data_IF_903953352207
#
_entry.id   IF_903953352207
#
_cell.length_a   1.000
_cell.length_b   1.000
_cell.length_c   1.000
_cell.angle_alpha   90.00
_cell.angle_beta   90.00
_cell.angle_gamma   90.00
#
_symmetry.space_group_name_H-M   'P 1'
#
loop_
_entity.id
_entity.type
_entity.pdbx_description
1 polymer ?
#
# COMPACT_ATOMS: atom_id res chain seq x y z
N UNK A 1 -9.70 -23.82 31.73
CA UNK A 1 -9.69 -22.19 31.05
C UNK A 1 -8.86 -22.18 30.35
N UNK A 2 -8.67 -21.44 29.08
CA UNK A 2 -7.25 -21.67 28.48
C UNK A 2 -7.70 -19.98 27.37
N UNK A 3 -6.49 -19.50 28.13
CA UNK A 3 -6.65 -17.78 27.67
C UNK A 3 -6.09 -17.46 26.08
N UNK A 4 -7.37 -17.67 25.61
CA UNK A 4 -7.01 -16.99 24.18
C UNK A 4 -6.28 -15.35 24.10
N UNK A 5 -5.20 -15.54 23.24
CA UNK A 5 -4.44 -14.44 23.70
C UNK A 5 -5.12 -13.53 21.93
N UNK A 6 -5.63 -12.06 23.21
CA UNK A 6 -6.40 -11.33 22.28
C UNK A 6 -4.60 -10.57 21.81
N UNK A 7 -4.63 -10.92 20.12
CA UNK A 7 -3.79 -9.97 19.93
C UNK A 7 -3.76 -8.16 20.02
N UNK A 8 -3.08 -8.24 20.62
CA UNK A 8 -3.17 -6.89 20.94
C UNK A 8 -2.38 -5.86 19.84
N UNK A 9 -3.60 -5.94 18.82
CA UNK A 9 -3.04 -4.89 17.67
C UNK A 9 -3.29 -3.39 18.40
N UNK A 10 -2.62 -3.08 19.31
CA UNK A 10 -2.66 -1.50 19.79
C UNK A 10 -1.89 -0.64 18.94
N UNK A 11 -2.40 -0.07 17.75
CA UNK A 11 -1.69 1.07 16.96
C UNK A 11 -0.81 2.29 17.87
N UNK A 12 0.81 1.40 18.06
CA UNK A 12 1.60 2.27 18.40
C UNK A 12 1.70 3.36 17.04
N UNK A 13 1.03 4.60 17.31
CA UNK A 13 2.00 5.52 16.95
C UNK A 13 3.18 5.73 17.59
N UNK A 14 4.45 5.32 16.72
CA UNK A 14 5.70 5.04 17.33
C UNK A 14 5.76 6.72 17.85
N UNK A 15 6.19 6.94 18.85
CA UNK A 15 6.99 8.94 18.91
C UNK A 15 7.97 8.58 18.26
N UNK A 16 8.28 9.77 17.00
CA UNK A 16 9.19 8.97 15.93
C UNK A 16 8.43 9.23 14.90
N UNK A 17 7.54 8.79 14.49
CA UNK A 17 6.25 9.75 13.30
C UNK A 17 7.06 8.98 12.27
N UNK A 18 7.28 7.84 11.34
CA UNK A 18 7.45 6.45 10.56
C UNK A 18 6.28 7.12 9.15
N UNK A 19 6.41 7.16 8.62
CA UNK A 19 5.24 7.18 7.47
C UNK A 19 4.10 6.52 7.72
N UNK A 20 2.91 6.55 7.51
CA UNK A 20 1.79 5.49 8.36
C UNK A 20 1.88 4.39 7.32
N UNK A 21 1.37 3.28 8.00
CA UNK A 21 1.29 1.95 7.42
C UNK A 21 0.35 2.15 6.17
N UNK A 22 0.86 1.83 5.31
CA UNK A 22 -0.20 1.41 4.31
C UNK A 22 0.41 3.01 2.61
N UNK A 23 1.31 3.05 3.65
CA UNK A 23 2.10 4.24 2.49
C UNK A 23 3.38 4.09 2.22
N UNK A 24 4.05 3.49 2.59
CA UNK A 24 5.61 2.77 2.13
C UNK A 24 5.50 2.67 0.95
N UNK A 25 4.81 1.61 -0.03
CA UNK A 25 5.15 1.95 -1.34
C UNK A 25 5.25 3.22 -2.36
N UNK A 26 4.57 4.26 -1.96
CA UNK A 26 4.42 5.71 -2.45
C UNK A 26 5.99 6.64 -2.13
N UNK A 27 6.50 5.87 -1.14
CA UNK A 27 7.79 6.38 -0.42
C UNK A 27 8.65 5.88 -0.85
N UNK A 28 8.91 4.00 -1.20
CA UNK A 28 9.73 3.66 -1.52
C UNK A 28 10.02 3.99 -3.63
N UNK A 29 9.19 4.47 -4.00
CA UNK A 29 9.08 4.97 -5.01
C UNK A 29 9.92 6.06 -5.33
N UNK A 30 9.46 7.17 -4.49
CA UNK A 30 9.90 8.02 -4.32
C UNK A 30 10.83 8.25 -4.04
N UNK A 31 11.85 7.65 -3.05
CA UNK A 31 13.32 7.25 -2.72
C UNK A 31 13.50 7.01 -4.03
N UNK A 32 13.66 5.73 -4.40
CA UNK A 32 14.29 5.07 -5.31
C UNK A 32 13.91 6.04 -6.98
N UNK A 33 12.82 7.13 -7.05
CA UNK A 33 13.37 8.18 -7.62
C UNK A 33 14.44 9.33 -7.54
N UNK A 34 14.46 9.82 -6.32
CA UNK A 34 15.23 10.66 -6.01
C UNK A 34 16.83 9.62 -6.07
N UNK A 35 16.88 9.03 -5.25
CA UNK A 35 18.32 8.33 -5.99
C UNK A 35 19.03 8.19 -7.25
N UNK A 36 17.83 7.70 -8.09
CA UNK A 36 18.32 8.01 -9.37
C UNK A 36 18.74 9.32 -10.68
N UNK A 37 18.45 10.38 -9.78
CA UNK A 37 19.02 11.56 -9.64
C UNK A 37 17.45 11.98 -10.28
N UNK A 38 16.62 11.67 -10.46
CA UNK A 38 15.34 11.98 -10.69
C UNK A 38 14.57 13.44 -10.70
N UNK A 39 14.03 14.60 -10.51
CA UNK A 39 13.27 15.48 -9.75
C UNK A 39 11.83 14.66 -9.66
N UNK A 40 11.40 15.23 -8.06
CA UNK A 40 10.06 14.67 -7.86
C UNK A 40 8.75 15.63 -7.55
N UNK A 41 7.38 15.95 -8.12
CA UNK A 41 6.47 16.60 -7.24
C UNK A 41 5.51 15.59 -6.62
N UNK A 42 5.35 15.56 -5.28
CA UNK A 42 4.65 15.35 -4.49
C UNK A 42 3.35 16.22 -4.12
N UNK A 43 1.80 15.15 -3.89
CA UNK A 43 0.71 16.07 -4.01
C UNK A 43 0.26 14.94 -2.79
N UNK A 44 -0.45 15.70 -1.51
CA UNK A 44 -1.17 15.11 -1.05
C UNK A 44 -2.05 13.91 -1.00
N UNK A 45 -2.03 12.52 -0.50
CA UNK A 45 -2.74 11.22 -0.53
C UNK A 45 -1.49 10.50 -1.70
N UNK A 46 -0.40 10.71 -1.84
CA UNK A 46 0.85 10.19 -2.36
C UNK A 46 0.90 10.09 -3.75
N UNK A 47 -0.04 11.38 -4.69
CA UNK A 47 0.28 11.88 -5.99
C UNK A 47 2.07 11.77 -6.11
N UNK A 48 2.57 11.03 -6.56
CA UNK A 48 4.47 11.47 -7.31
C UNK A 48 3.85 11.55 -8.55
N UNK A 49 4.59 12.93 -9.19
CA UNK A 49 5.21 13.02 -10.62
C UNK A 49 6.55 12.51 -10.06
N UNK A 50 7.30 12.07 -11.41
CA UNK A 50 8.84 11.74 -11.34
C UNK A 50 8.86 12.44 -12.70
N UNK A 51 10.01 13.48 -13.14
CA UNK A 51 10.47 14.17 -14.05
C UNK A 51 11.89 13.79 -14.08
N UNK A 52 11.89 13.09 -15.27
CA UNK A 52 13.10 12.90 -15.85
C UNK A 52 13.85 14.24 -16.29
N UNK A 53 15.00 14.42 -16.24
CA UNK A 53 15.99 15.40 -16.91
C UNK A 53 15.57 15.48 -18.29
N UNK A 54 15.18 16.82 -18.90
CA UNK A 54 15.24 17.51 -20.19
C UNK A 54 13.67 16.81 -21.34
N UNK A 55 13.90 16.26 -22.40
CA UNK A 55 12.57 15.45 -22.94
C UNK A 55 12.46 13.81 -22.51
N UNK A 56 13.30 13.67 -20.99
CA UNK A 56 13.91 12.52 -20.47
C UNK A 56 12.36 11.35 -20.59
N UNK A 57 11.02 11.94 -20.41
CA UNK A 57 9.59 10.84 -19.91
C UNK A 57 9.72 11.51 -19.00
N UNK A 58 8.07 11.19 -18.28
CA UNK A 58 7.43 11.29 -16.86
C UNK A 58 6.61 10.11 -16.45
N UNK A 59 6.69 9.97 -15.61
CA UNK A 59 6.16 9.08 -14.63
C UNK A 59 5.13 9.43 -13.69
N UNK A 60 4.17 9.17 -13.11
CA UNK A 60 2.87 9.28 -12.21
C UNK A 60 2.80 7.67 -11.54
N UNK A 61 2.51 8.04 -10.04
CA UNK A 61 2.07 7.31 -9.36
C UNK A 61 1.31 7.53 -8.40
N UNK A 62 0.23 7.00 -7.96
CA UNK A 62 0.06 7.29 -6.82
C UNK A 62 -0.43 5.51 -5.86
N UNK A 63 0.25 5.64 -4.37
CA UNK A 63 0.76 5.11 -3.85
C UNK A 63 1.16 3.88 -4.29
N UNK A 64 2.25 4.76 -4.49
CA UNK A 64 3.04 3.54 -5.20
C UNK A 64 2.88 2.90 -6.54
N UNK A 65 1.47 2.89 -6.87
CA UNK A 65 0.78 2.30 -8.42
C UNK A 65 1.38 3.04 -9.57
N UNK A 66 1.92 2.41 -10.74
CA UNK A 66 2.42 3.25 -12.14
C UNK A 66 1.03 3.99 -12.76
N UNK A 67 0.77 4.97 -13.28
CA UNK A 67 0.29 5.56 -14.20
C UNK A 67 0.36 4.61 -15.36
N UNK A 68 0.90 3.44 -15.92
CA UNK A 68 0.35 1.99 -16.59
C UNK A 68 -0.41 1.48 -16.50
N UNK A 69 -0.86 1.41 -15.31
CA UNK A 69 -1.76 1.15 -14.27
C UNK A 69 -3.33 1.92 -14.90
N UNK A 70 -4.21 0.63 -15.76
CA UNK A 70 -5.64 1.77 -16.18
C UNK A 70 -6.37 1.84 -14.84
N UNK A 71 -6.98 2.88 -14.78
CA UNK A 71 -8.12 3.22 -13.86
C UNK A 71 -9.25 1.88 -13.88
N UNK A 72 -9.70 1.35 -14.90
CA UNK A 72 -10.38 -0.09 -14.88
C UNK A 72 -9.89 -1.06 -14.37
N UNK A 73 -9.04 -1.37 -14.22
CA UNK A 73 -7.66 -2.55 -13.84
C UNK A 73 -7.99 -2.66 -11.99
N UNK A 74 -7.59 -1.20 -12.31
CA UNK A 74 -7.59 -0.77 -10.20
C UNK A 74 -8.52 -1.08 -9.69
N UNK A 75 -9.72 -0.55 -10.08
CA UNK A 75 -11.03 -0.37 -10.24
C UNK A 75 -11.79 -1.56 -9.41
N UNK A 76 -11.55 -2.65 -10.29
CA UNK A 76 -11.60 -4.57 -10.66
C UNK A 76 -11.40 -4.24 -9.94
N UNK A 77 -9.97 -4.38 -9.36
CA UNK A 77 -9.08 -5.50 -8.17
C UNK A 77 -10.05 -4.70 -7.10
N UNK A 78 -9.98 -3.63 -6.36
CA UNK A 78 -10.82 -3.05 -5.52
C UNK A 78 -12.29 -3.82 -5.39
N UNK A 79 -12.57 -4.17 -5.99
CA UNK A 79 -14.13 -4.56 -6.17
C UNK A 79 -13.61 -6.32 -6.05
N UNK A 80 -13.83 -6.87 -4.77
CA UNK A 80 -13.71 -8.51 -4.51
C UNK A 80 -14.74 -9.01 -5.21
N UNK A 81 -16.16 -8.27 -5.18
CA UNK A 81 -16.77 -9.25 -6.37
C UNK A 81 -16.53 -9.51 -7.84
N UNK A 82 -16.27 -8.05 -8.33
CA UNK A 82 -15.53 -8.29 -9.97
C UNK A 82 -14.51 -8.88 -10.16
N UNK A 83 -13.66 -8.85 -9.00
CA UNK A 83 -12.26 -9.73 -8.86
C UNK A 83 -12.35 -10.83 -9.04
N UNK A 84 -13.51 -11.01 -8.20
CA UNK A 84 -13.80 -13.34 -7.83
C UNK A 84 -14.20 -13.65 -9.02
N UNK A 85 -15.22 -12.66 -9.46
CA UNK A 85 -16.01 -12.88 -10.93
C UNK A 85 -15.14 -13.31 -12.29
N UNK A 86 -14.09 -12.37 -12.79
CA UNK A 86 -12.67 -12.36 -13.58
C UNK A 86 -12.21 -13.36 -12.85
N UNK A 87 -11.74 -13.38 -11.78
CA UNK A 87 -10.60 -14.72 -11.65
C UNK A 87 -11.18 -16.29 -11.64
N UNK A 88 -11.93 -16.03 -11.30
CA UNK A 88 -13.45 -17.56 -11.57
C UNK A 88 -13.62 -18.15 -12.84
N UNK A 89 -13.89 -16.94 -13.77
CA UNK A 89 -13.96 -16.46 -15.23
C UNK A 89 -12.96 -17.42 -15.86
N UNK A 90 -11.83 -16.91 -15.86
CA UNK A 90 -10.43 -17.41 -15.95
C UNK A 90 -9.88 -19.15 -15.40
N UNK A 91 -10.45 -19.28 -14.45
CA UNK A 91 -10.42 -20.73 -14.12
C UNK A 91 -9.49 -20.67 -12.80
N UNK A 92 -9.07 -19.76 -12.57
CA UNK A 92 -8.17 -19.34 -11.22
C UNK A 92 -9.17 -19.65 -9.83
N UNK A 93 -8.40 -20.94 -9.53
CA UNK A 93 -8.85 -21.53 -7.86
C UNK A 93 -8.89 -20.74 -6.65
N UNK A 94 -9.71 -20.16 -6.15
CA UNK A 94 -10.41 -19.45 -5.10
C UNK A 94 -10.86 -20.47 -4.06
N UNK A 95 -10.96 -19.64 -2.58
CA UNK A 95 -12.11 -20.17 -1.64
C UNK A 95 -12.96 -19.97 -1.89
N UNK A 96 -13.75 -20.69 -1.49
CA UNK A 96 -15.20 -20.85 -1.61
C UNK A 96 -15.68 -19.43 -0.65
N UNK A 97 -16.32 -18.79 -1.40
CA UNK A 97 -17.10 -17.49 -0.81
C UNK A 97 -18.30 -17.12 -1.27
N UNK A 98 -18.96 -15.73 -0.51
CA UNK A 98 -20.08 -15.31 -1.19
C UNK A 98 -19.99 -13.82 -0.70
N UNK A 99 -20.86 -13.04 -1.37
CA UNK A 99 -20.67 -11.74 -0.46
C UNK A 99 -22.01 -11.26 -0.05
N UNK A 100 -22.54 -10.52 1.08
CA UNK A 100 -23.47 -10.15 1.80
C UNK A 100 -23.52 -8.32 2.19
N UNK A 101 -24.92 -8.29 2.36
CA UNK A 101 -24.77 -6.92 2.75
C UNK A 101 -24.99 -6.61 4.49
N UNK A 102 -24.09 -5.99 5.12
CA UNK A 102 -24.41 -5.60 6.27
C UNK A 102 -26.01 -5.30 6.71
N UNK A 103 -26.86 -4.37 6.25
CA UNK A 103 -27.98 -3.91 6.46
C UNK A 103 -29.01 -5.08 6.47
N UNK A 104 -29.14 -5.98 5.11
CA UNK A 104 -30.10 -7.38 4.53
C UNK A 104 -30.08 -8.35 5.13
N UNK A 105 -28.02 -9.23 4.91
CA UNK A 105 -28.10 -9.80 5.10
C UNK A 105 -27.58 -11.14 5.86
N UNK A 106 -26.92 -10.41 7.20
CA UNK A 106 -26.24 -10.59 8.14
C UNK A 106 -26.57 -11.81 8.35
N UNK A 107 -27.74 -12.23 8.69
CA UNK A 107 -28.65 -13.82 9.05
C UNK A 107 -28.04 -14.72 7.77
N UNK A 108 -28.25 -14.25 6.68
CA UNK A 108 -27.83 -15.23 5.28
C UNK A 108 -26.18 -15.76 5.39
N UNK A 109 -25.76 -14.35 5.67
CA UNK A 109 -24.08 -14.76 5.88
C UNK A 109 -23.36 -15.74 6.65
N UNK A 110 -24.36 -15.39 8.02
CA UNK A 110 -24.03 -16.14 8.92
C UNK A 110 -24.47 -17.76 8.80
N UNK A 111 -25.08 -18.13 8.05
CA UNK A 111 -26.04 -19.53 7.80
C UNK A 111 -24.89 -19.95 7.10
N UNK A 112 -24.84 -19.46 6.12
CA UNK A 112 -23.76 -19.39 4.85
C UNK A 112 -22.11 -20.16 5.58
N UNK A 113 -22.04 -19.25 6.39
CA UNK A 113 -21.01 -19.33 6.81
C UNK A 113 -20.39 -20.57 7.83
N UNK A 114 -21.50 -21.33 8.15
CA UNK A 114 -22.00 -22.46 9.06
C UNK A 114 -22.20 -23.25 7.88
N UNK A 115 -22.47 -22.90 6.36
CA UNK A 115 -22.58 -23.87 5.30
C UNK A 115 -21.88 -24.55 4.90
N UNK A 116 -20.37 -23.34 4.42
CA UNK A 116 -19.19 -23.46 4.28
C UNK A 116 -18.37 -24.60 5.28
N UNK A 117 -18.53 -24.13 6.74
CA UNK A 117 -17.56 -24.93 7.57
C UNK A 117 -16.61 -23.61 8.07
N UNK A 118 -16.49 -24.02 9.28
CA UNK A 118 -15.32 -22.90 10.07
C UNK A 118 -13.98 -23.37 10.25
N UNK A 119 -13.12 -22.70 10.38
CA UNK A 119 -13.11 -21.43 10.20
C UNK A 119 -13.53 -20.75 8.71
N UNK A 120 -13.91 -19.52 8.74
CA UNK A 120 -14.36 -18.79 7.71
C UNK A 120 -13.27 -17.14 7.35
N UNK A 121 -13.06 -16.48 7.01
CA UNK A 121 -12.71 -15.23 6.93
C UNK A 121 -13.96 -14.36 7.18
N UNK A 122 -13.75 -13.37 6.79
CA UNK A 122 -15.05 -11.67 6.70
C UNK A 122 -13.84 -10.85 5.76
N UNK A 123 -14.25 -10.41 5.20
CA UNK A 123 -13.68 -9.41 4.37
C UNK A 123 -14.68 -7.83 3.87
N UNK A 124 -14.28 -6.61 3.75
CA UNK A 124 -14.86 -5.51 3.23
C UNK A 124 -14.86 -6.14 1.63
N UNK A 125 -16.22 -5.83 1.15
CA UNK A 125 -16.10 -6.16 -0.23
C UNK A 125 -15.91 -5.30 -1.47
N UNK A 126 -15.28 -3.88 -1.15
CA UNK A 126 -14.51 -2.91 -1.28
C UNK A 126 -13.62 -2.56 -0.48
N UNK A 127 -12.29 -2.18 -0.99
CA UNK A 127 -11.37 -1.08 -0.73
C UNK A 127 -9.74 -1.99 -0.93
N UNK A 128 -9.07 -1.57 -0.35
CA UNK A 128 -7.44 -1.94 -0.62
C UNK A 128 -7.62 -3.52 -0.03
N UNK A 129 -6.91 -4.27 -0.55
CA UNK A 129 -6.62 -5.83 -0.27
C UNK A 129 -5.88 -5.65 1.01
N UNK A 130 -6.44 -6.82 1.63
CA UNK A 130 -5.37 -7.15 2.97
C UNK A 130 -5.86 -6.20 4.06
N UNK A 131 -6.27 -5.20 4.11
CA UNK A 131 -7.15 -4.47 5.19
C UNK A 131 -8.57 -4.99 5.73
N UNK A 132 -8.58 -4.43 6.72
CA UNK A 132 -9.89 -4.99 7.38
C UNK A 132 -10.27 -6.51 7.22
N UNK A 133 -9.56 -7.35 7.32
CA UNK A 133 -9.30 -8.93 7.23
C UNK A 133 -9.28 -9.73 8.67
N UNK A 134 -10.96 -9.94 9.11
CA UNK A 134 -10.85 -10.37 9.69
C UNK A 134 -10.64 -12.31 9.46
N UNK A 135 -9.51 -12.93 10.34
CA UNK A 135 -9.46 -14.58 9.91
C UNK A 135 -9.47 -15.05 11.33
N UNK A 136 -9.93 -16.47 10.82
CA UNK A 136 -9.58 -17.70 12.53
C UNK A 136 -11.40 -17.19 12.79
N UNK A 137 -11.89 -17.19 12.57
CA UNK A 137 -13.41 -16.94 12.95
C UNK A 137 -13.89 -18.84 13.02
N UNK A 138 -13.82 -19.10 14.45
CA UNK A 138 -14.07 -20.68 14.44
C UNK A 138 -15.68 -20.87 14.80
N UNK A 139 -16.55 -19.37 15.31
CA UNK A 139 -17.53 -19.79 15.08
C UNK A 139 -18.95 -18.69 15.43
N UNK A 140 -20.38 -19.00 15.68
CA UNK A 140 -21.16 -17.88 15.20
C UNK A 140 -21.14 -16.57 16.01
N UNK A 141 -20.34 -16.44 17.25
CA UNK A 141 -20.12 -15.27 17.66
C UNK A 141 -18.55 -14.54 17.53
N UNK A 142 -18.04 -15.18 17.22
CA UNK A 142 -16.72 -14.25 16.06
C UNK A 142 -17.29 -14.09 15.12
N UNK A 143 -17.98 -14.55 14.01
CA UNK A 143 -18.86 -14.11 12.97
C UNK A 143 -19.23 -13.03 12.82
N UNK A 144 -20.46 -12.73 14.01
CA UNK A 144 -21.08 -11.71 14.40
C UNK A 144 -20.04 -10.70 14.73
N UNK A 145 -19.42 -10.75 15.51
CA UNK A 145 -18.61 -9.87 16.01
C UNK A 145 -17.64 -8.64 14.79
N UNK A 146 -17.48 -10.04 14.35
CA UNK A 146 -16.47 -9.51 12.97
C UNK A 146 -17.34 -8.93 11.68
N UNK A 147 -18.52 -9.13 11.59
CA UNK A 147 -19.76 -8.18 11.07
C UNK A 147 -20.08 -7.29 11.82
N UNK A 148 -19.96 -6.94 12.61
CA UNK A 148 -20.11 -5.53 13.71
C UNK A 148 -19.01 -5.20 13.93
N UNK A 149 -18.02 -5.81 13.73
CA UNK A 149 -17.02 -4.40 13.09
C UNK A 149 -16.87 -3.33 11.86
N UNK A 150 -16.95 -4.50 11.10
CA UNK A 150 -17.67 -3.49 9.88
C UNK A 150 -18.63 -2.57 9.64
N UNK A 151 -19.32 -2.29 10.66
CA UNK A 151 -20.43 -1.12 11.17
C UNK A 151 -19.39 0.36 11.10
N UNK A 152 -18.46 -0.17 12.28
CA UNK A 152 -17.56 0.68 11.82
C UNK A 152 -17.10 1.79 10.51
N UNK A 153 -17.33 2.90 10.51
CA UNK A 153 -16.67 3.29 9.06
C UNK A 153 -15.36 3.17 8.76
N UNK A 154 -15.04 2.96 7.93
CA UNK A 154 -13.40 2.52 7.66
C UNK A 154 -12.65 3.90 8.14
N UNK A 155 -13.08 4.98 8.35
CA UNK A 155 -12.12 6.02 8.79
C UNK A 155 -11.77 6.28 10.11
N UNK A 156 -12.53 5.27 10.64
CA UNK A 156 -12.69 5.15 12.48
C UNK A 156 -12.16 4.28 12.73
N UNK A 157 -12.05 2.91 11.68
CA UNK A 157 -11.05 1.67 12.04
C UNK A 157 -9.90 2.13 12.34
N UNK A 158 -9.42 1.44 13.45
CA UNK A 158 -7.79 1.23 13.45
C UNK A 158 -6.69 0.49 12.78
N UNK A 159 -5.89 1.34 11.76
CA UNK A 159 -5.08 1.04 11.00
C UNK A 159 -6.01 0.98 9.58
N UNK A 160 -6.70 1.34 9.22
CA UNK A 160 -7.37 1.08 8.13
C UNK A 160 -6.68 2.51 7.01
N UNK A 161 -6.26 1.94 5.95
CA UNK A 161 -6.41 3.16 4.80
C UNK A 161 -7.46 3.22 3.61
N UNK A 162 -7.35 4.43 3.38
CA UNK A 162 -7.97 4.65 1.92
C UNK A 162 -7.06 5.05 0.83
N UNK A 163 -6.78 4.30 -0.14
CA UNK A 163 -6.06 5.07 -1.30
C UNK A 163 -6.98 5.88 -1.80
N UNK A 164 -6.17 6.81 -2.33
CA UNK A 164 -6.29 8.51 -3.03
C UNK A 164 -7.78 8.41 -4.52
N UNK A 165 -7.61 7.00 -4.92
CA UNK A 165 -8.18 6.42 -6.23
C UNK A 165 -8.99 5.94 -5.43
N UNK A 166 -9.29 5.09 -4.52
CA UNK A 166 -9.90 4.12 -4.07
C UNK A 166 -11.53 4.94 -4.68
N UNK A 167 -12.76 3.83 -4.68
CA UNK A 167 -14.05 4.09 -5.12
C UNK A 167 -14.69 4.49 -3.85
N UNK A 168 -14.85 6.10 -3.70
CA UNK A 168 -15.68 6.56 -2.79
C UNK A 168 -16.98 5.89 -2.73
N UNK A 169 -17.68 5.48 -1.63
CA UNK A 169 -19.38 4.46 -1.61
C UNK A 169 -19.43 6.28 -1.36
N UNK A 170 -19.95 6.72 -1.92
CA UNK A 170 -20.99 8.14 -2.28
C UNK A 170 -22.24 7.49 -1.68
N UNK A 171 -22.37 7.20 -0.44
CA UNK A 171 -23.84 6.92 0.00
C UNK A 171 -23.72 7.29 1.45
N UNK A 172 -25.25 7.45 1.45
CA UNK A 172 -25.17 8.38 2.70
C UNK A 172 -24.85 7.32 4.27
N UNK A 173 -24.05 7.72 4.90
CA UNK A 173 -23.72 7.34 6.30
C UNK A 173 -25.29 6.64 6.56
N UNK A 174 -25.20 5.32 7.77
CA UNK A 174 -25.88 5.08 8.75
C UNK A 174 -26.02 5.56 9.84
N UNK A 175 -26.73 5.57 10.63
CA UNK A 175 -26.98 5.90 11.95
C UNK A 175 -27.65 4.84 12.95
N UNK A 176 -26.79 4.33 14.55
CA UNK A 176 -27.08 3.18 15.11
C UNK A 176 -26.48 3.71 16.61
N UNK A 177 -28.00 4.13 17.60
CA UNK A 177 -27.71 4.26 18.53
C UNK A 177 -26.79 6.07 19.26
N UNK A 178 -26.95 6.76 17.56
CA UNK A 178 -26.72 8.47 17.54
C UNK A 178 -24.97 8.20 16.96
N UNK A 179 -24.09 6.65 16.98
CA UNK A 179 -23.20 6.57 16.26
C UNK A 179 -23.35 6.44 14.54
N UNK A 180 -22.59 7.15 14.00
CA UNK A 180 -22.28 6.97 12.50
C UNK A 180 -21.87 5.55 12.18
N UNK A 181 -22.40 5.06 11.46
CA UNK A 181 -22.22 3.96 10.70
C UNK A 181 -21.86 3.61 8.78
N UNK A 182 -21.39 2.72 8.41
CA UNK A 182 -21.79 2.37 7.23
C UNK A 182 -22.74 2.21 6.74
N UNK A 183 -23.12 2.85 5.32
CA UNK A 183 -24.68 2.50 4.78
C UNK A 183 -24.80 0.97 5.05
N UNK A 184 -26.25 0.76 5.24
CA UNK A 184 -26.52 0.01 4.55
C UNK A 184 -26.62 -1.37 4.03
N UNK A 185 -26.28 -0.45 2.61
CA UNK A 185 -25.53 -1.24 1.58
C UNK A 185 -24.56 -1.70 1.50
N UNK A 186 -23.30 -1.68 2.04
CA UNK A 186 -22.55 -1.66 2.74
C UNK A 186 -21.99 -3.25 2.12
N UNK A 187 -21.43 -3.67 1.43
CA UNK A 187 -20.78 -5.14 1.38
C UNK A 187 -19.59 -5.62 2.20
N UNK A 188 -19.81 -7.23 2.37
CA UNK A 188 -18.49 -8.00 3.16
C UNK A 188 -18.63 -8.87 2.05
N UNK A 189 -17.61 -9.88 2.28
CA UNK A 189 -17.50 -11.03 1.94
C UNK A 189 -17.00 -11.90 2.81
N UNK A 190 -17.81 -13.26 2.72
CA UNK A 190 -17.40 -14.58 3.72
C UNK A 190 -16.78 -15.37 2.75
N UNK A 191 -15.77 -15.86 3.48
CA UNK A 191 -14.70 -17.31 2.40
C UNK A 191 -14.46 -17.96 3.19
N UNK A 192 -14.08 -19.54 2.81
CA UNK A 192 -13.65 -20.27 3.60
C UNK A 192 -12.32 -20.37 4.02
N UNK A 193 -11.24 -20.49 4.99
CA UNK A 193 -10.16 -20.19 5.66
C UNK A 193 -9.43 -21.69 4.85
N UNK A 194 -8.53 -20.93 3.83
CA UNK A 194 -7.51 -22.08 3.52
C UNK A 194 -6.39 -22.45 4.19
N UNK A 195 -6.28 -23.25 4.51
CA UNK A 195 -5.04 -23.73 5.77
C UNK A 195 -3.82 -24.20 4.63
N UNK A 196 -2.87 -23.82 4.86
CA UNK A 196 -1.32 -24.02 3.91
C UNK A 196 -0.11 -22.65 4.03
N UNK A 197 1.05 -23.10 3.32
CA UNK A 197 1.77 -21.90 3.71
C UNK A 197 0.86 -20.51 2.49
N UNK A 198 1.29 -19.63 3.14
CA UNK A 198 0.60 -18.15 2.73
C UNK A 198 2.18 -17.72 1.69
N UNK A 199 1.62 -17.54 0.74
CA UNK A 199 2.78 -16.66 -0.35
C UNK A 199 2.15 -15.54 -1.24
N UNK A 200 2.77 -14.29 -0.51
CA UNK A 200 3.08 -12.85 -1.41
C UNK A 200 3.70 -12.99 -2.69
N UNK A 201 2.94 -13.29 -4.12
CA UNK A 201 3.98 -12.78 -5.42
C UNK A 201 3.62 -11.46 -5.76
N UNK A 202 4.96 -10.69 -5.52
CA UNK A 202 4.73 -9.41 -6.65
C UNK A 202 5.43 -9.48 -7.87
N UNK A 203 4.39 -8.72 -8.75
CA UNK A 203 4.36 -8.87 -10.41
C UNK A 203 4.51 -7.72 -11.01
N UNK A 204 5.34 -7.92 -11.93
CA UNK A 204 5.48 -6.27 -12.75
C UNK A 204 5.41 -6.57 -14.31
N UNK A 205 4.21 -5.68 -14.75
CA UNK A 205 3.94 -6.30 -16.29
C UNK A 205 3.87 -7.96 -16.74
N UNK A 206 3.67 -9.00 -15.65
CA UNK A 206 3.42 -10.21 -16.00
C UNK A 206 4.32 -11.21 -15.72
N UNK A 207 5.17 -10.79 -14.70
CA UNK A 207 6.79 -10.86 -14.24
C UNK A 207 6.74 -11.28 -13.44
N UNK A 208 7.33 -12.57 -12.24
CA UNK A 208 7.42 -12.64 -10.98
C UNK A 208 8.45 -12.06 -10.53
N UNK A 209 8.21 -10.88 -9.68
CA UNK A 209 9.28 -9.92 -9.04
C UNK A 209 10.09 -10.53 -7.79
N UNK A 210 8.96 -10.79 -7.43
CA UNK A 210 9.03 -11.51 -5.74
C UNK A 210 8.28 -12.18 -4.96
N UNK A 211 9.15 -13.31 -4.20
CA UNK A 211 7.66 -14.22 -3.48
C UNK A 211 8.32 -13.96 -2.32
N UNK A 212 7.27 -14.01 -1.33
CA UNK A 212 7.52 -14.05 0.24
C UNK A 212 6.73 -14.96 0.85
N UNK A 213 7.47 -15.28 1.31
CA UNK A 213 6.27 -16.32 2.58
C UNK A 213 5.99 -15.58 3.96
N UNK A 214 4.84 -15.57 4.37
CA UNK A 214 4.42 -14.55 5.00
C UNK A 214 3.32 -15.37 6.16
N UNK A 215 4.12 -15.97 6.93
CA UNK A 215 3.23 -16.98 7.86
C UNK A 215 2.25 -16.08 8.41
N UNK A 216 0.72 -16.35 8.65
CA UNK A 216 -0.98 -16.08 8.86
C UNK A 216 -0.74 -14.63 8.14
N UNK A 217 -0.43 -14.62 6.82
CA UNK A 217 -0.24 -13.38 6.01
C UNK A 217 0.17 -12.23 6.29
N UNK A 218 0.30 -11.47 5.71
CA UNK A 218 1.26 -10.02 4.88
C UNK A 218 1.13 -8.51 6.35
N UNK A 219 -0.03 -9.13 6.60
CA UNK A 219 -0.42 -8.02 8.02
C UNK A 219 0.44 -8.82 8.98
N UNK A 220 0.85 -10.29 9.72
CA UNK A 220 1.63 -10.52 10.75
C UNK A 220 2.80 -9.81 10.66
N UNK A 221 3.50 -9.40 10.03
CA UNK A 221 4.45 -8.47 10.10
C UNK A 221 5.95 -9.53 10.11
N UNK A 222 5.89 -10.75 9.91
CA UNK A 222 6.79 -11.61 10.01
C UNK A 222 6.76 -12.19 8.01
N UNK A 223 7.78 -12.28 7.69
CA UNK A 223 7.65 -12.45 6.07
C UNK A 223 8.96 -13.18 5.61
N UNK A 224 9.31 -14.31 5.07
CA UNK A 224 10.44 -14.62 4.59
C UNK A 224 10.90 -14.72 3.02
N UNK A 225 11.98 -14.01 2.10
CA UNK A 225 11.80 -14.21 0.99
C UNK A 225 12.25 -16.15 0.75
N UNK A 226 11.07 -16.16 -0.71
CA UNK A 226 11.01 -17.58 -1.04
C UNK A 226 12.29 -17.77 -2.35
N UNK A 227 13.51 -18.32 -1.91
CA UNK A 227 14.31 -18.50 -3.08
C UNK A 227 13.74 -19.45 -4.21
N UNK A 228 13.87 -19.11 -5.96
CA UNK A 228 13.23 -19.74 -6.76
C UNK A 228 13.01 -21.02 -6.56
N UNK A 229 14.39 -22.16 -6.06
CA UNK A 229 14.21 -23.48 -5.99
C UNK A 229 13.08 -24.48 -5.15
N UNK A 230 12.78 -23.29 -4.10
CA UNK A 230 11.76 -23.54 -2.97
C UNK A 230 10.63 -23.64 -3.64
N UNK A 231 10.09 -22.41 -4.49
CA UNK A 231 8.51 -21.94 -5.10
C UNK A 231 7.81 -23.07 -5.29
N UNK A 232 6.97 -23.52 -5.33
CA UNK A 232 5.80 -24.63 -6.20
C UNK A 232 5.75 -24.93 -7.17
N UNK A 233 6.46 -25.61 -7.89
CA UNK A 233 6.37 -25.36 -9.37
C UNK A 233 4.86 -25.11 -9.66
N UNK A 234 3.71 -25.34 -9.27
CA UNK A 234 2.29 -25.10 -10.07
C UNK A 234 1.84 -23.16 -10.15
N UNK A 235 3.11 -22.52 -8.62
CA UNK A 235 3.05 -20.88 -8.10
C UNK A 235 2.69 -20.31 -9.71
N UNK A 236 3.61 -20.48 -10.57
CA UNK A 236 4.26 -19.74 -11.49
C UNK A 236 2.90 -19.73 -12.59
N UNK A 237 2.17 -21.00 -12.97
CA UNK A 237 1.14 -21.17 -13.48
C UNK A 237 -0.23 -20.44 -12.77
N UNK A 238 -0.34 -20.57 -11.34
CA UNK A 238 -1.70 -19.66 -10.90
C UNK A 238 -1.24 -18.65 -10.66
N UNK A 239 -0.29 -17.66 -10.26
CA UNK A 239 -0.12 -16.34 -10.87
C UNK A 239 0.11 -16.09 -11.98
N UNK A 240 0.19 -16.84 -13.21
CA UNK A 240 0.54 -15.85 -14.65
C UNK A 240 -1.36 -16.02 -14.80
N UNK A 241 -2.30 -17.17 -14.65
CA UNK A 241 -3.53 -16.96 -15.07
C UNK A 241 -4.54 -16.34 -13.72
N UNK A 242 -3.82 -15.76 -12.88
CA UNK A 242 -4.60 -14.27 -11.95
C UNK A 242 -3.99 -12.93 -12.49
N UNK A 243 -2.82 -12.77 -12.95
CA UNK A 243 -2.49 -12.14 -14.02
C UNK A 243 -3.57 -11.54 -15.32
N UNK A 244 -3.52 -12.92 -15.81
CA UNK A 244 -4.29 -12.88 -17.09
C UNK A 244 -5.41 -12.26 -17.16
N UNK A 245 -6.32 -13.09 -15.92
CA UNK A 245 -7.58 -12.91 -15.25
C UNK A 245 -7.98 -10.75 -15.25
N UNK A 246 -6.94 -10.26 -14.86
CA UNK A 246 -7.11 -8.76 -14.08
C UNK A 246 -6.19 -7.61 -14.97
N UNK A 247 -6.84 -7.91 -16.63
CA UNK A 247 -6.20 -6.61 -17.77
C UNK A 247 -5.41 -5.24 -16.71
N UNK A 248 -4.83 -4.82 -17.36
CA UNK A 248 -4.49 -3.70 -17.29
C UNK A 248 -3.91 -2.92 -15.76
N UNK A 249 -3.38 -4.04 -15.02
CA UNK A 249 -2.62 -3.52 -13.97
C UNK A 249 -1.02 -3.24 -14.29
N UNK A 250 -0.18 -2.81 -14.32
CA UNK A 250 1.27 -3.18 -14.32
C UNK A 250 1.73 -3.70 -13.65
N UNK A 251 1.48 -3.04 -11.96
CA UNK A 251 1.97 -4.20 -10.77
C UNK A 251 0.90 -4.89 -10.30
N UNK A 252 1.15 -5.61 -9.51
CA UNK A 252 -0.30 -6.73 -9.33
C UNK A 252 0.43 -7.61 -8.19
N UNK A 253 -0.03 -7.23 -6.56
CA UNK A 253 0.31 -8.59 -5.78
C UNK A 253 -0.59 -9.43 -5.40
N UNK A 254 -0.36 -10.75 -5.55
CA UNK A 254 -1.34 -11.86 -5.59
C UNK A 254 -0.58 -12.79 -4.45
N UNK A 255 -2.01 -13.29 -3.63
CA UNK A 255 -1.88 -13.69 -2.44
C UNK A 255 -2.08 -15.01 -2.86
N UNK A 256 -1.26 -16.06 -2.31
CA UNK A 256 -1.40 -17.23 -2.46
C UNK A 256 -1.22 -18.21 -1.35
N UNK A 257 -2.54 -19.04 -1.28
CA UNK A 257 -2.34 -20.14 0.27
C UNK A 257 -1.92 -21.48 -1.12
N UNK A 258 -0.56 -22.48 -0.51
CA UNK A 258 -0.33 -23.62 -0.75
C UNK A 258 -0.19 -24.10 -0.06
N UNK A 259 -1.74 -25.52 -0.14
CA UNK A 259 -1.94 -26.15 0.99
C UNK A 259 -0.95 -27.24 1.04
N UNK A 260 -0.96 -27.82 2.24
CA UNK A 260 0.00 -28.73 3.04
C UNK A 260 0.33 -29.67 2.51
N UNK A 261 -0.83 -30.40 1.38
CA UNK A 261 -0.69 -31.62 0.56
C UNK A 261 0.31 -31.05 -0.91
N UNK A 262 1.05 -31.85 -1.40
CA UNK A 262 2.29 -31.55 -2.22
C UNK A 262 1.24 -31.81 -3.83
N UNK A 263 0.11 -32.21 -4.19
CA UNK A 263 -0.67 -32.67 -4.88
C UNK A 263 -1.68 -31.37 -5.12
N UNK A 264 -1.86 -30.76 -3.81
CA UNK A 264 -3.05 -29.73 -3.85
C UNK A 264 -2.39 -28.40 -4.83
N UNK A 265 -3.63 -28.27 -5.69
CA UNK A 265 -3.00 -27.02 -6.84
C UNK A 265 -2.99 -25.51 -5.62
N UNK A 266 -2.11 -24.31 -5.71
CA UNK A 266 -2.35 -23.15 -5.27
C UNK A 266 -3.43 -22.37 -5.19
N UNK A 267 -4.01 -21.61 -3.69
CA UNK A 267 -5.90 -21.26 -4.09
C UNK A 267 -5.22 -19.41 -3.59
N UNK A 268 -5.36 -18.91 -5.01
CA UNK A 268 -5.62 -17.85 -5.07
C UNK A 268 -6.84 -17.12 -4.14
N UNK A 269 -5.83 -16.09 -2.99
CA UNK A 269 -6.90 -16.05 -1.64
C UNK A 269 -7.06 -14.58 -1.63
N UNK A 270 -6.13 -13.42 -2.57
CA UNK A 270 -6.34 -12.04 -2.27
C UNK A 270 -5.57 -11.22 -3.84
N UNK A 271 -6.04 -10.58 -4.02
CA UNK A 271 -4.78 -10.07 -5.28
C UNK A 271 -5.25 -8.12 -5.55
N UNK A 272 -3.78 -7.84 -5.02
CA UNK A 272 -3.86 -6.37 -5.00
C UNK A 272 -3.23 -5.56 -5.93
N UNK A 273 -3.97 -4.07 -6.70
CA UNK A 273 -2.99 -3.48 -7.72
C UNK A 273 -2.18 -2.86 -6.68
N UNK A 274 -1.89 -2.82 -5.37
CA UNK A 274 -0.73 -2.54 -4.76
C UNK A 274 0.66 -3.19 -4.80
N UNK A 275 1.52 -2.50 -4.93
CA UNK A 275 3.15 -3.66 -4.58
C UNK A 275 2.91 -3.55 -3.28
N UNK A 276 2.61 -3.64 -2.23
CA UNK A 276 2.86 -3.61 -0.70
C UNK A 276 4.48 -3.68 -0.36
N UNK A 277 4.90 -2.88 -0.08
CA UNK A 277 6.53 -2.84 -0.14
C UNK A 277 6.97 -2.75 1.40
N UNK A 278 5.97 -2.20 1.80
CA UNK A 278 5.94 -2.22 3.37
C UNK A 278 6.50 -3.53 4.21
N UNK A 279 5.95 -4.50 3.37
CA UNK A 279 6.26 -6.45 3.59
C UNK A 279 7.89 -6.30 3.65
N UNK A 280 8.09 -6.19 2.47
CA UNK A 280 9.73 -6.10 2.04
C UNK A 280 10.51 -5.30 2.86
N UNK A 281 10.25 -3.95 3.10
CA UNK A 281 10.96 -2.86 3.69
C UNK A 281 10.84 -3.64 5.29
N UNK A 282 9.98 -4.01 6.32
CA UNK A 282 10.21 -4.53 6.96
C UNK A 282 11.62 -5.57 7.22
N UNK A 283 11.42 -6.46 5.93
CA UNK A 283 12.84 -7.67 6.27
C UNK A 283 13.26 -7.19 5.71
N UNK A 284 14.34 -6.31 4.68
CA UNK A 284 14.90 -6.04 3.91
C UNK A 284 14.85 -4.81 3.52
N UNK A 285 15.20 -3.53 4.00
CA UNK A 285 14.62 -2.17 3.32
C UNK A 285 15.76 -2.22 2.01
N UNK A 286 16.67 -2.74 1.80
CA UNK A 286 17.40 -3.15 0.64
C UNK A 286 16.22 -3.57 -0.76
N UNK A 287 16.24 -4.76 -0.24
CA UNK A 287 15.30 -5.27 -1.14
C UNK A 287 13.69 -4.45 -1.54
N UNK A 288 13.53 -3.74 -0.60
CA UNK A 288 11.98 -3.17 -0.92
C UNK A 288 12.89 -1.92 -1.60
N UNK A 289 14.17 -1.35 -2.16
CA UNK A 289 14.78 -0.08 -2.61
C UNK A 289 14.84 -0.72 -4.05
N UNK A 290 15.52 -1.85 -4.17
CA UNK A 290 15.41 -2.59 -5.51
C UNK A 290 13.84 -2.72 -6.23
N UNK A 291 13.09 -3.29 -5.65
CA UNK A 291 11.42 -3.60 -6.10
C UNK A 291 11.10 -2.01 -6.59
N UNK A 292 11.08 -1.18 -5.84
CA UNK A 292 10.96 0.27 -5.95
C UNK A 292 11.53 0.67 -7.11
N UNK A 293 12.84 0.06 -7.54
CA UNK A 293 13.56 0.72 -8.85
C UNK A 293 13.08 0.02 -9.80
N UNK A 294 12.71 -1.23 -9.91
CA UNK A 294 12.22 -2.42 -10.80
C UNK A 294 10.59 -1.70 -11.57
N UNK A 295 9.27 -1.10 -10.36
CA UNK A 295 8.63 -0.28 -10.53
C UNK A 295 8.73 0.88 -11.28
N UNK A 296 9.96 1.75 -10.46
CA UNK A 296 10.07 3.15 -11.41
C UNK A 296 10.55 2.65 -12.80
N UNK A 297 10.95 2.04 -13.06
CA UNK A 297 12.16 1.67 -14.58
C UNK A 297 11.06 1.11 -15.44
N UNK A 298 9.55 0.28 -15.18
CA UNK A 298 8.75 -0.27 -16.09
C UNK A 298 8.09 1.09 -16.54
N UNK A 299 7.54 2.18 -15.22
CA UNK A 299 6.98 3.20 -15.69
C UNK A 299 7.63 4.69 -16.47
N UNK A 300 9.36 4.39 -16.97
CA UNK A 300 9.72 5.17 -17.67
C UNK A 300 10.39 4.66 -18.74
N UNK A 301 9.67 4.21 -19.97
CA UNK A 301 9.88 3.31 -21.04
C UNK A 301 10.90 4.10 -21.79
N UNK A 302 12.09 3.30 -21.94
CA UNK A 302 13.06 4.45 -22.61
C UNK A 302 13.37 5.26 -21.88
N UNK A 303 14.07 5.16 -20.73
CA UNK A 303 14.97 6.21 -20.32
C UNK A 303 15.94 5.19 -19.19
N UNK A 304 16.93 5.28 -19.40
CA UNK A 304 18.50 4.59 -18.32
C UNK A 304 18.12 5.03 -16.61
N UNK A 305 17.46 4.35 -16.01
CA UNK A 305 17.79 4.77 -14.86
C UNK A 305 19.16 4.79 -14.54
N UNK A 306 19.94 5.59 -13.78
CA UNK A 306 21.60 5.54 -13.59
C UNK A 306 21.39 4.84 -12.04
N UNK A 307 23.08 4.68 -12.16
CA UNK A 307 23.26 4.25 -10.72
C UNK A 307 22.78 4.81 -9.35
N UNK A 308 22.30 3.79 -8.40
CA UNK A 308 21.56 4.24 -7.53
C UNK A 308 23.00 5.16 -6.55
N UNK A 309 22.77 6.47 -6.16
CA UNK A 309 23.29 7.32 -5.24
C UNK A 309 22.71 6.97 -3.87
N UNK A 310 23.20 6.14 -3.24
CA UNK A 310 22.85 6.17 -1.89
C UNK A 310 23.49 6.99 -0.83
N UNK A 311 24.42 7.67 -1.09
CA UNK A 311 25.05 9.03 -0.43
C UNK A 311 24.72 9.72 -0.03
N UNK A 312 24.44 11.01 0.72
CA UNK A 312 24.48 12.21 1.54
C UNK A 312 24.70 13.06 0.00
N UNK A 313 23.62 14.31 -0.30
CA UNK A 313 24.10 15.04 -1.79
C UNK A 313 22.82 15.89 -1.07
N UNK A 314 22.79 16.98 -1.88
CA UNK A 314 22.35 18.66 -1.79
C UNK A 314 21.15 18.62 -2.76
N UNK A 315 19.96 18.83 -2.31
CA UNK A 315 18.48 18.77 -2.62
C UNK A 315 17.81 20.61 -2.61
N UNK A 316 17.66 20.74 -3.84
CA UNK A 316 16.51 21.99 -3.48
C UNK A 316 14.84 21.18 -3.15
N UNK A 317 14.44 21.98 -2.25
CA UNK A 317 12.84 21.45 -1.84
C UNK A 317 12.46 22.88 -1.79
N UNK A 318 10.95 22.74 -2.05
CA UNK A 318 9.85 23.61 -2.06
C UNK A 318 8.57 23.01 -1.17
N UNK A 319 8.14 23.50 -0.47
CA UNK A 319 6.81 23.05 -0.31
C UNK A 319 5.42 24.01 -0.60
N UNK A 320 4.53 24.35 -0.61
CA UNK A 320 3.47 25.54 -1.05
C UNK A 320 2.26 24.61 -0.15
N UNK A 321 1.46 26.26 0.18
CA UNK A 321 -0.11 25.76 0.66
C UNK A 321 0.30 25.62 2.03
N UNK A 322 1.07 26.37 2.80
CA UNK A 322 1.10 25.68 4.13
C UNK A 322 0.79 26.82 4.48
N UNK A 323 0.08 26.88 6.20
CA UNK A 323 -0.74 27.57 6.92
C UNK A 323 -0.09 28.41 7.62
N UNK A 324 1.01 28.89 8.11
CA UNK A 324 2.09 29.80 8.73
C UNK A 324 3.34 28.97 8.30
N UNK A 325 4.19 29.87 7.51
CA UNK A 325 5.28 29.11 6.60
C UNK A 325 6.69 29.30 7.71
N UNK A 326 6.65 30.14 8.26
CA UNK A 326 7.45 30.81 9.32
C UNK A 326 7.57 29.73 10.64
N UNK A 327 6.63 29.38 11.09
CA UNK A 327 6.93 28.21 11.97
C UNK A 327 7.16 26.73 11.54
N UNK A 328 6.60 26.68 10.03
CA UNK A 328 6.62 25.27 9.46
C UNK A 328 7.98 25.21 8.84
N UNK A 329 8.98 26.38 8.77
CA UNK A 329 10.16 26.56 7.76
C UNK A 329 10.93 26.15 9.13
N UNK A 330 10.66 26.56 10.65
CA UNK A 330 11.45 26.33 11.89
C UNK A 330 11.58 25.06 12.33
N UNK A 331 10.42 24.11 12.60
CA UNK A 331 10.09 23.06 13.10
C UNK A 331 10.90 21.95 11.38
N UNK A 332 10.63 22.54 10.45
CA UNK A 332 11.24 21.65 9.24
C UNK A 332 13.05 21.45 10.06
N UNK A 333 13.17 22.33 9.57
CA UNK A 333 14.97 23.07 9.71
C UNK A 333 15.52 22.21 11.02
N UNK A 334 14.42 22.07 12.35
CA UNK A 334 14.41 21.45 13.47
C UNK A 334 14.25 19.90 13.04
N UNK A 335 13.23 19.29 12.50
CA UNK A 335 13.81 18.25 12.31
C UNK A 335 14.44 17.22 11.18
N UNK A 336 14.76 17.94 10.06
CA UNK A 336 16.02 17.56 9.52
C UNK A 336 17.32 17.60 10.06
N UNK A 337 17.67 18.74 11.32
CA UNK A 337 18.18 18.47 12.07
C UNK A 337 18.88 17.53 13.03
N UNK A 338 17.91 17.08 13.45
CA UNK A 338 17.38 15.67 14.80
C UNK A 338 17.97 14.99 13.18
N UNK A 339 17.93 14.40 12.23
CA UNK A 339 18.28 13.12 11.54
C UNK A 339 19.42 13.73 11.28
N UNK A 340 20.21 14.67 11.40
CA UNK A 340 21.84 15.16 10.83
C UNK A 340 21.50 15.37 9.55
N UNK A 341 20.41 15.77 9.20
CA UNK A 341 20.34 16.71 7.83
C UNK A 341 21.13 18.52 7.97
N UNK A 342 22.36 19.01 6.92
CA UNK A 342 22.52 19.76 7.20
C UNK A 342 21.12 20.87 6.12
N UNK A 343 20.53 21.84 6.59
CA UNK A 343 19.22 22.78 5.77
C UNK A 343 19.15 23.88 6.24
N UNK A 344 18.81 24.59 4.98
CA UNK A 344 18.24 26.27 5.25
C UNK A 344 16.77 26.64 4.37
N UNK A 345 15.59 25.85 5.31
CA UNK A 345 14.38 26.17 4.86
C UNK A 345 14.19 27.63 4.86
N UNK A 346 13.67 28.40 4.15
CA UNK A 346 13.26 30.13 4.37
C UNK A 346 11.72 30.18 3.77
N UNK A 347 10.93 30.86 4.52
CA UNK A 347 9.72 31.53 3.52
C UNK A 347 10.08 32.27 2.66
N UNK A 348 9.81 31.76 1.08
CA UNK A 348 9.92 32.68 0.53
C UNK A 348 8.89 33.12 -0.77
N UNK A 349 7.27 32.83 -0.38
CA UNK A 349 6.36 33.46 -0.50
C UNK A 349 5.06 33.40 0.60
N UNK A 350 5.03 34.18 1.49
CA UNK A 350 4.49 34.19 2.35
C UNK A 350 2.74 34.20 1.82
N UNK A 351 2.22 34.80 0.89
CA UNK A 351 1.12 34.53 0.50
C UNK A 351 0.67 33.19 -0.25
N UNK A 352 0.95 32.68 -0.76
CA UNK A 352 1.20 31.41 -1.10
C UNK A 352 1.40 30.26 0.12
N UNK A 353 2.33 30.69 0.82
CA UNK A 353 2.66 29.54 2.04
C UNK A 353 3.61 28.48 1.41
N UNK A 354 4.89 29.12 0.84
CA UNK A 354 5.58 28.69 -0.18
C UNK A 354 7.00 29.18 1.15
N UNK A 355 7.43 27.41 1.32
CA UNK A 355 8.85 27.22 2.06
C UNK A 355 9.84 26.95 1.20
N UNK A 356 11.04 27.18 1.04
CA UNK A 356 11.87 26.54 -0.11
C UNK A 356 13.36 27.02 0.52
N UNK A 357 14.22 25.86 0.41
CA UNK A 357 15.61 25.38 0.85
C UNK A 357 16.68 24.42 0.25
N UNK A 358 17.89 24.52 0.46
CA UNK A 358 18.73 23.35 0.18
C UNK A 358 18.45 22.56 1.67
N UNK A 359 18.49 21.21 1.42
CA UNK A 359 18.61 20.08 2.76
C UNK A 359 19.94 19.25 1.73
N UNK A 360 21.34 19.43 2.81
CA UNK A 360 22.01 17.74 2.57
C UNK A 360 21.79 17.15 3.61
N UNK A 361 21.32 15.59 2.84
CA UNK A 361 21.06 14.29 3.60
C UNK A 361 20.86 13.37 2.04
N UNK A 362 20.30 12.20 3.23
CA UNK A 362 20.14 10.98 1.86
C UNK A 362 18.55 11.48 1.12
N UNK A 363 18.79 10.55 0.15
CA UNK A 363 17.58 10.20 -0.40
C UNK A 363 16.15 9.63 0.24
N UNK A 364 16.59 9.45 1.04
CA UNK A 364 15.66 8.31 1.91
C UNK A 364 15.32 9.36 3.12
N UNK A 365 16.00 10.02 3.93
CA UNK A 365 15.32 11.25 4.83
C UNK A 365 14.81 12.22 3.94
N UNK A 366 15.07 12.79 2.50
CA UNK A 366 14.44 13.76 2.10
C UNK A 366 12.69 13.26 1.66
N UNK A 367 13.08 11.73 1.02
CA UNK A 367 11.56 11.55 0.75
C UNK A 367 10.51 11.22 2.15
N UNK A 368 11.17 10.43 3.37
CA UNK A 368 10.26 10.39 4.52
C UNK A 368 9.92 11.80 4.77
N UNK A 369 10.51 12.87 4.83
CA UNK A 369 10.47 14.24 5.99
C UNK A 369 9.53 14.65 4.46
N UNK A 370 9.62 14.79 3.11
CA UNK A 370 8.55 15.40 2.55
C UNK A 370 7.32 14.46 2.39
N UNK A 371 7.53 13.04 2.44
CA UNK A 371 5.48 11.91 2.75
C UNK A 371 5.19 12.57 4.05
N UNK A 372 6.15 12.72 5.13
CA UNK A 372 5.52 13.36 6.72
C UNK A 372 5.04 14.32 6.61
N UNK A 373 5.48 15.72 5.71
CA UNK A 373 4.71 16.80 5.79
C UNK A 373 3.62 17.41 4.95
N UNK A 374 3.87 15.94 3.62
CA UNK A 374 2.51 15.76 3.12
C UNK A 374 0.67 15.44 3.86
N UNK A 375 1.25 14.13 4.87
CA UNK A 375 0.27 12.99 5.11
C UNK A 375 -0.12 13.76 6.95
N UNK A 376 1.05 13.39 6.94
CA UNK A 376 0.91 13.75 9.02
C UNK A 376 1.15 15.40 9.58
N UNK A 377 1.86 15.87 8.61
CA UNK A 377 2.74 17.60 9.24
C UNK A 377 3.51 17.21 9.82
N UNK A 378 4.29 18.20 9.91
CA UNK A 378 5.39 18.97 10.48
C UNK A 378 5.00 19.83 11.45
N UNK A 379 5.24 19.95 12.81
CA UNK A 379 4.62 20.79 13.75
C UNK A 379 2.74 21.45 13.68
N UNK A 380 2.15 20.10 13.47
CA UNK A 380 0.55 20.18 13.06
C UNK A 380 0.53 20.93 11.69
N UNK A 381 1.18 21.05 11.35
CA UNK A 381 0.89 21.87 10.13
C UNK A 381 1.05 20.91 8.48
N UNK A 382 -0.04 20.78 7.72
CA UNK A 382 0.40 20.39 6.19
C UNK A 382 0.97 20.68 4.75
N UNK A 383 1.84 20.77 4.09
CA UNK A 383 1.62 21.48 2.91
C UNK A 383 1.20 20.18 1.76
N UNK A 384 0.52 21.28 0.77
CA UNK A 384 -0.29 21.10 -0.29
C UNK A 384 0.40 20.50 -1.64
N UNK A 385 1.60 20.59 -1.49
CA UNK A 385 2.47 20.01 -2.70
C UNK A 385 3.78 20.55 -1.64
N UNK A 386 4.89 19.16 -2.30
CA UNK A 386 6.55 19.24 -2.40
C UNK A 386 7.10 19.03 -4.39
N UNK A 387 7.93 19.91 -4.36
CA UNK A 387 8.67 19.65 -4.93
C UNK A 387 10.23 19.49 -4.91
N UNK A 388 10.79 18.52 -5.19
CA UNK A 388 12.34 18.18 -4.79
C UNK A 388 13.21 17.94 -6.24
N UNK A 389 14.11 18.41 -6.13
CA UNK A 389 15.08 18.78 -7.42
C UNK A 389 16.45 18.31 -6.68
N UNK A 390 17.25 16.86 -7.17
CA UNK A 390 18.34 16.81 -6.40
C UNK A 390 19.69 17.23 -7.70
N UNK A 391 20.51 17.91 -6.69
CA UNK A 391 21.74 19.20 -7.55
C UNK A 391 22.33 18.38 -8.25
N UNK A 392 22.34 18.04 -9.51
CA UNK A 392 23.90 17.69 -9.93
C UNK A 392 24.84 17.88 -9.27
N UNK A 393 25.61 17.20 -8.83
CA UNK A 393 26.93 16.51 -8.34
C UNK A 393 28.00 17.74 -9.23
N UNK A 394 28.49 18.99 -9.23
CA UNK A 394 29.26 18.81 -10.48
C UNK A 394 30.54 18.16 -10.20
N UNK A 395 30.02 17.10 -11.80
CA UNK A 395 30.96 15.92 -11.74
C UNK A 395 32.47 16.49 -11.76
N UNK A 396 33.22 16.50 -11.46
CA UNK A 396 34.84 17.54 -12.08
C UNK A 396 34.73 16.30 -13.22
N UNK A 397 34.91 16.86 -14.19
CA UNK A 397 35.25 16.45 -15.91
C UNK A 397 36.68 16.24 -15.16
N UNK A 398 37.04 15.36 -15.15
CA UNK A 398 38.21 14.03 -15.09
C UNK A 398 39.04 14.08 -16.64
#
# INVERSE_FOLDING_TARGET
MSHTAAHDQRTGVVPGGSVTRGMRDGVEVHKAALTCGLSTRLFPRQVLQVLAPGDGGRAAFTHGIPQTSSLSGVTFTQDLRMRRGLLGRAGVRQPRGATFSVGRSRGAAARYAATIGYPVVVKPALGDSTIDVTRGIHDRLQFEAAVDSLLTPPEKRPGSTQAAYGITELRKPGHRNGQMTVPPGYRFLVEEEVRGDYLRVLVLDGEVLDVLYCPGGPWSGRAEVVAQDRRPASLAQAVAAAVAALPGLAVLSVDVVVPESPKAAPVVVDVSERPWLEVQHRQEPERAALLAREVLRAALPGWELGLPDLGRREFHVAFDGVVAPEDFAAALNEDARAQGARTGYTVTDIARGRVAGTVQASAADVSETVEKALASGIAGQTAMKAEVEPRRGMSHAA
#
